data_IF_424089115960
#
_entry.id   IF_424089115960
#
_cell.length_a   1.000
_cell.length_b   1.000
_cell.length_c   1.000
_cell.angle_alpha   90.00
_cell.angle_beta   90.00
_cell.angle_gamma   90.00
#
_symmetry.space_group_name_H-M   'P 1'
#
loop_
_entity.id
_entity.type
_entity.pdbx_description
1 polymer ?
#
# COMPACT_ATOMS: atom_id res chain seq x y z
N UNK A 1 -17.94 -10.34 -8.13
CA UNK A 1 -17.45 -9.10 -8.01
C UNK A 1 -16.11 -9.30 -8.69
N UNK A 2 -16.13 -8.84 -9.46
CA UNK A 2 -14.34 -9.09 -10.11
C UNK A 2 -13.68 -8.35 -9.36
N UNK A 3 -12.30 -8.19 -9.35
CA UNK A 3 -10.77 -7.93 -8.52
C UNK A 3 -10.86 -6.13 -8.72
N UNK A 4 -11.32 -5.98 -9.52
CA UNK A 4 -10.79 -4.34 -9.86
C UNK A 4 -12.40 -4.04 -9.23
N UNK A 5 -13.12 -4.49 -9.15
CA UNK A 5 -14.13 -3.81 -8.52
C UNK A 5 -14.35 -3.87 -6.94
N UNK A 6 -13.48 -4.96 -6.22
CA UNK A 6 -13.08 -5.06 -5.24
C UNK A 6 -12.13 -4.16 -4.46
N UNK A 7 -11.68 -3.67 -4.96
CA UNK A 7 -10.10 -2.76 -5.03
C UNK A 7 -10.45 -1.30 -4.95
N UNK A 8 -11.23 -1.31 -6.22
CA UNK A 8 -11.86 0.31 -6.38
C UNK A 8 -13.00 0.60 -5.35
N UNK A 9 -13.65 -0.34 -5.05
CA UNK A 9 -14.82 -0.12 -4.02
C UNK A 9 -14.02 -0.02 -2.73
N UNK A 10 -13.43 -0.52 -1.99
CA UNK A 10 -12.29 -0.80 -0.94
C UNK A 10 -11.58 0.21 -0.76
N UNK A 11 -10.91 0.73 -1.93
CA UNK A 11 -9.83 2.29 -2.08
C UNK A 11 -10.85 3.45 -1.93
N UNK A 12 -12.09 3.38 -2.54
CA UNK A 12 -13.45 4.60 -2.46
C UNK A 12 -13.30 4.44 -1.25
N UNK A 13 -13.83 3.10 -0.18
CA UNK A 13 -14.39 3.41 0.75
C UNK A 13 -13.24 4.22 1.42
N UNK A 14 -12.09 3.60 1.73
CA UNK A 14 -10.84 4.36 2.51
C UNK A 14 -10.70 5.77 2.31
N UNK A 15 -11.12 6.67 0.75
CA UNK A 15 -10.97 7.98 0.54
C UNK A 15 -12.22 8.43 1.42
N UNK A 16 -13.53 7.86 1.07
CA UNK A 16 -14.55 8.08 1.89
C UNK A 16 -14.45 8.24 3.21
N UNK A 17 -13.63 8.01 4.17
CA UNK A 17 -13.35 7.58 5.49
C UNK A 17 -12.08 8.55 5.92
N UNK A 18 -11.61 9.50 4.87
CA UNK A 18 -10.06 10.05 5.57
C UNK A 18 -8.94 9.43 5.80
N UNK A 19 -9.00 8.50 5.40
CA UNK A 19 -7.60 7.39 5.89
C UNK A 19 -6.62 7.39 5.37
N UNK A 20 -6.52 7.97 4.06
CA UNK A 20 -5.27 8.47 3.07
C UNK A 20 -4.22 9.32 3.57
N UNK A 21 -5.31 10.64 4.20
CA UNK A 21 -3.84 11.37 4.78
C UNK A 21 -3.36 10.24 5.92
N UNK A 22 -3.81 9.47 6.52
CA UNK A 22 -2.89 8.43 7.56
C UNK A 22 -2.26 7.53 7.04
N UNK A 23 -2.62 7.19 5.93
CA UNK A 23 -1.62 6.14 5.61
C UNK A 23 -0.10 6.41 5.02
N UNK A 24 -0.43 8.18 4.48
CA UNK A 24 0.81 8.65 4.04
C UNK A 24 1.87 9.30 5.37
N UNK A 25 1.18 9.17 6.27
CA UNK A 25 1.95 9.49 7.82
C UNK A 25 2.77 7.97 8.17
N UNK A 26 2.49 6.90 7.75
CA UNK A 26 3.37 5.32 7.51
C UNK A 26 4.83 5.46 6.91
N UNK A 27 4.71 6.44 5.59
CA UNK A 27 6.70 6.37 5.02
C UNK A 27 7.20 6.22 6.44
N UNK A 28 8.30 5.45 6.60
CA UNK A 28 9.27 5.12 7.28
C UNK A 28 10.72 6.35 6.86
N UNK A 29 10.59 6.84 5.56
CA UNK A 29 11.65 7.97 5.21
C UNK A 29 12.82 7.21 5.06
N UNK A 30 12.82 5.67 5.45
CA UNK A 30 13.99 5.25 4.80
C UNK A 30 14.47 4.96 3.93
N UNK A 31 13.93 5.40 2.77
CA UNK A 31 13.91 4.95 1.29
C UNK A 31 15.23 5.60 1.21
N UNK A 32 16.46 5.07 0.36
CA UNK A 32 18.00 5.59 0.28
C UNK A 32 17.62 6.29 -1.08
N UNK A 33 17.09 5.98 -2.04
CA UNK A 33 16.49 6.25 -3.87
C UNK A 33 14.76 6.40 -3.20
N UNK A 34 14.13 7.53 -3.55
CA UNK A 34 12.86 7.47 -3.69
C UNK A 34 12.13 7.02 -5.22
N UNK A 35 12.33 6.01 -5.88
CA UNK A 35 11.62 5.67 -7.06
C UNK A 35 10.46 5.42 -7.59
N UNK A 36 10.05 5.08 -6.26
CA UNK A 36 8.09 4.83 -5.89
C UNK A 36 8.06 5.29 -4.45
N UNK A 37 7.21 6.08 -4.46
CA UNK A 37 6.42 7.20 -2.64
C UNK A 37 5.81 5.64 -2.46
N UNK A 38 6.09 6.05 -1.31
CA UNK A 38 6.14 5.08 -0.33
C UNK A 38 4.76 4.42 -0.04
N UNK A 39 3.49 5.65 -0.12
CA UNK A 39 2.15 5.38 -0.44
C UNK A 39 2.03 4.17 -1.33
N UNK A 40 2.30 4.61 -2.62
CA UNK A 40 2.19 3.18 -3.59
C UNK A 40 2.74 2.00 -3.64
N UNK A 41 4.16 1.60 -2.73
CA UNK A 41 4.11 0.64 -2.02
C UNK A 41 3.26 -0.12 -0.88
N UNK A 42 2.97 0.89 0.14
CA UNK A 42 1.85 0.56 0.78
C UNK A 42 0.57 -0.10 0.19
N UNK A 43 -0.06 1.13 -0.83
CA UNK A 43 -1.38 0.50 -1.59
C UNK A 43 -0.89 -1.00 -2.08
N UNK A 44 -0.11 -1.47 -2.80
CA UNK A 44 -0.22 -2.83 -3.35
C UNK A 44 0.27 -3.79 -2.89
N UNK A 45 1.24 -3.51 -1.06
CA UNK A 45 0.94 -4.35 -0.06
C UNK A 45 -0.69 -4.56 0.51
N UNK A 46 -1.13 -3.47 0.27
CA UNK A 46 -2.74 -3.91 1.17
C UNK A 46 -3.56 -4.48 -0.32
N UNK A 47 -3.39 -4.02 -1.37
CA UNK A 47 -3.97 -4.94 -2.18
C UNK A 47 -3.85 -6.84 -2.30
N UNK A 48 -2.66 -7.06 -1.61
CA UNK A 48 -2.23 -8.98 -1.58
C UNK A 48 -2.68 -9.05 -0.11
N UNK A 49 -2.61 -8.04 0.72
CA UNK A 49 -3.50 -8.20 2.03
C UNK A 49 -5.20 -8.60 1.62
N UNK A 50 -5.93 -7.49 1.18
CA UNK A 50 -7.37 -7.67 0.43
C UNK A 50 -7.43 -8.84 -0.57
N UNK A 51 -6.88 -8.72 -1.41
CA UNK A 51 -6.34 -9.61 -2.38
C UNK A 51 -6.79 -11.49 -1.75
N UNK A 52 -6.38 -11.43 -0.86
CA UNK A 52 -5.61 -12.93 -0.06
C UNK A 52 -4.40 -13.82 -0.62
N UNK A 53 -3.46 -12.52 -1.02
CA UNK A 53 -2.65 -13.32 -2.02
C UNK A 53 -1.57 -13.99 -0.75
N UNK A 54 -1.13 -15.12 -0.64
CA UNK A 54 -0.61 -16.03 0.03
C UNK A 54 1.20 -15.44 0.34
N UNK A 55 1.47 -15.25 -0.78
CA UNK A 55 2.75 -14.96 -0.76
C UNK A 55 3.33 -13.60 -1.35
N UNK A 56 4.54 -13.42 -1.30
CA UNK A 56 4.66 -11.85 -2.14
C UNK A 56 5.46 -12.16 -3.42
N UNK A 57 5.67 -13.21 -3.71
CA UNK A 57 5.67 -13.56 -4.97
C UNK A 57 4.56 -13.72 -6.15
N UNK A 58 3.76 -14.18 -5.61
CA UNK A 58 2.82 -14.26 -6.10
C UNK A 58 1.82 -12.79 -6.45
N UNK A 59 1.95 -11.68 -6.42
CA UNK A 59 2.27 -10.37 -6.56
C UNK A 59 2.54 -10.01 -7.67
N UNK A 60 3.95 -10.66 -8.15
CA UNK A 60 4.15 -10.13 -9.43
C UNK A 60 2.98 -10.64 -10.56
N UNK A 61 2.63 -11.62 -10.75
CA UNK A 61 2.01 -12.36 -11.93
C UNK A 61 0.38 -11.51 -11.65
N UNK A 62 -0.02 -11.36 -10.60
CA UNK A 62 -1.55 -11.01 -10.17
C UNK A 62 -1.72 -9.91 -10.13
N UNK A 63 -0.62 -8.93 -9.70
CA UNK A 63 -1.24 -7.26 -9.65
C UNK A 63 -0.07 -6.45 -10.44
N UNK A 64 1.33 -6.72 -10.15
CA UNK A 64 2.11 -5.90 -11.13
C UNK A 64 2.17 -5.87 -12.31
N UNK A 65 1.52 -6.76 -12.65
CA UNK A 65 1.46 -6.44 -14.95
C UNK A 65 -0.21 -5.97 -15.06
N UNK A 66 -0.90 -5.93 -13.91
CA UNK A 66 -2.21 -5.43 -14.20
C UNK A 66 -2.54 -3.97 -14.29
N UNK A 67 -2.85 -3.14 -15.71
CA UNK A 67 -2.27 -1.86 -15.29
C UNK A 67 -3.42 -1.48 -15.32
N UNK A 68 -4.82 -1.64 -15.11
CA UNK A 68 -6.14 -0.92 -14.25
C UNK A 68 -5.78 -0.93 -12.77
N UNK A 69 -5.38 -2.24 -12.23
CA UNK A 69 -5.02 -2.14 -10.65
C UNK A 69 -4.06 -1.85 -10.48
N UNK A 70 -2.61 -1.65 -11.06
CA UNK A 70 -1.45 -0.62 -10.79
C UNK A 70 -1.65 0.97 -10.89
N UNK A 71 -3.18 0.95 -12.21
CA UNK A 71 -3.36 2.55 -11.71
C UNK A 71 -3.83 3.11 -10.56
N UNK A 72 -4.71 2.45 -9.81
CA UNK A 72 -5.20 2.03 -8.46
C UNK A 72 -4.14 2.66 -7.72
N UNK A 73 -3.15 1.85 -7.36
CA UNK A 73 -1.88 2.68 -6.66
C UNK A 73 -1.28 3.66 -7.42
N UNK A 74 -1.60 4.35 -8.64
CA UNK A 74 -1.01 5.52 -8.67
C UNK A 74 0.07 5.08 -9.63
N UNK A 75 0.33 3.95 -10.28
CA UNK A 75 1.63 3.43 -11.29
C UNK A 75 0.12 4.29 -12.98
N UNK A 76 1.50 4.62 -13.86
CA UNK A 76 0.77 4.83 -15.22
C UNK A 76 1.54 3.11 -16.08
N UNK A 77 0.76 3.59 -17.39
CA UNK A 77 0.60 2.29 -17.95
C UNK A 77 1.88 1.67 -18.58
N UNK A 78 2.90 2.90 -18.80
CA UNK A 78 4.19 2.82 -18.96
C UNK A 78 4.86 2.16 -18.05
N UNK A 79 5.03 2.62 -16.51
CA UNK A 79 5.84 2.12 -15.61
C UNK A 79 4.83 0.19 -15.53
N UNK A 80 3.56 0.14 -15.93
CA UNK A 80 3.57 -1.31 -15.76
C UNK A 80 4.22 -2.11 -16.63
N UNK A 81 4.35 -1.41 -18.17
CA UNK A 81 5.09 -2.00 -19.29
C UNK A 81 6.44 -2.09 -19.04
N UNK A 82 6.97 -0.64 -18.32
CA UNK A 82 8.62 -0.86 -18.74
C UNK A 82 9.30 -1.23 -17.32
N UNK A 83 8.77 -1.25 -16.01
CA UNK A 83 8.98 -0.83 -14.81
C UNK A 83 9.53 0.30 -14.22
N UNK A 84 9.08 0.89 -12.78
CA UNK A 84 9.71 2.29 -12.18
C UNK A 84 11.32 2.48 -12.88
N UNK A 85 11.78 1.55 -12.65
CA UNK A 85 13.31 1.65 -12.83
C UNK A 85 14.17 1.17 -13.47
N UNK A 86 15.24 1.21 -13.74
CA UNK A 86 16.23 0.43 -14.63
C UNK A 86 17.21 -0.35 -13.91
N UNK A 87 17.08 -0.08 -12.82
CA UNK A 87 17.96 -1.35 -11.85
C UNK A 87 18.44 -2.37 -12.25
N UNK A 88 17.13 -3.25 -12.45
CA UNK A 88 17.58 -4.51 -12.48
C UNK A 88 17.41 -4.98 -14.29
N UNK A 89 17.37 -4.19 -14.97
CA UNK A 89 17.79 -4.14 -16.19
C UNK A 89 19.32 -4.55 -16.70
N UNK A 90 20.32 -4.11 -15.68
CA UNK A 90 21.63 -4.13 -15.98
C UNK A 90 22.21 -5.09 -15.65
N UNK A 91 21.41 -6.05 -14.94
CA UNK A 91 21.49 -6.84 -14.01
C UNK A 91 21.27 -8.45 -14.77
N UNK A 92 20.32 -8.51 -15.67
CA UNK A 92 19.34 -9.18 -15.98
C UNK A 92 20.55 -10.39 -17.21
N UNK A 93 20.69 -11.54 -16.72
CA UNK A 93 21.18 -12.36 -17.64
C UNK A 93 20.41 -13.18 -18.75
N UNK A 94 18.67 -12.77 -18.64
CA UNK A 94 17.72 -13.11 -19.73
C UNK A 94 16.60 -12.33 -20.60
N UNK A 95 16.21 -12.36 -21.67
CA UNK A 95 15.52 -11.68 -22.14
C UNK A 95 14.48 -10.61 -21.32
N UNK A 96 14.03 -9.79 -21.53
CA UNK A 96 13.09 -8.99 -19.90
C UNK A 96 11.89 -9.39 -21.04
N UNK A 97 10.38 -9.84 -20.00
CA UNK A 97 9.26 -10.25 -20.23
C UNK A 97 8.58 -9.20 -20.89
N UNK A 98 7.55 -8.99 -21.76
CA UNK A 98 6.84 -7.88 -22.69
C UNK A 98 6.11 -7.15 -21.06
N UNK A 99 5.84 -7.56 -20.59
CA UNK A 99 5.40 -6.75 -19.31
C UNK A 99 6.29 -6.63 -18.12
N UNK A 100 6.81 -5.61 -17.49
CA UNK A 100 8.47 -6.24 -16.87
C UNK A 100 7.50 -5.85 -15.61
N UNK A 101 6.25 -5.09 -14.82
CA UNK A 101 5.51 -5.30 -13.77
C UNK A 101 5.74 -4.11 -13.10
N UNK A 102 5.08 -3.22 -12.93
CA UNK A 102 5.17 -1.46 -12.02
C UNK A 102 6.61 -1.54 -11.32
N UNK A 103 6.58 -2.70 -10.83
CA UNK A 103 7.66 -2.24 -9.69
C UNK A 103 8.29 -4.24 -9.35
N UNK A 104 9.57 -3.98 -8.44
CA UNK A 104 9.88 -5.40 -8.22
C UNK A 104 9.24 -5.88 -6.57
N UNK A 105 8.97 -7.28 -6.49
CA UNK A 105 8.26 -7.71 -5.36
C UNK A 105 9.22 -7.39 -4.21
N UNK A 106 10.59 -7.57 -4.21
CA UNK A 106 11.36 -7.52 -3.36
C UNK A 106 11.42 -5.66 -3.26
N UNK A 107 11.29 -5.07 -4.04
CA UNK A 107 11.06 -3.50 -3.19
C UNK A 107 10.26 -3.32 -2.54
N UNK A 108 8.70 -4.13 -2.47
CA UNK A 108 7.50 -4.10 -1.49
C UNK A 108 7.89 -4.35 -0.24
N UNK A 109 8.70 -5.91 -0.61
CA UNK A 109 8.90 -6.52 1.12
C UNK A 109 10.05 -6.11 2.09
N UNK A 110 10.81 -5.15 1.14
CA UNK A 110 12.61 -4.49 1.84
C UNK A 110 11.21 -3.17 2.40
N UNK A 111 10.46 -3.05 1.87
CA UNK A 111 10.35 -1.10 2.33
C UNK A 111 9.14 -1.49 3.27
N UNK A 112 7.80 -2.72 2.93
CA UNK A 112 6.96 -2.02 3.79
C UNK A 112 7.62 -3.07 5.60
N UNK A 113 8.15 -3.99 5.72
CA UNK A 113 9.10 -4.46 7.13
C UNK A 113 9.76 -2.98 7.95
N UNK A 114 9.54 -1.91 7.27
CA UNK A 114 10.81 -0.79 8.08
C UNK A 114 9.33 0.46 8.94
N UNK A 115 8.00 0.21 8.34
CA UNK A 115 6.98 0.46 9.45
C UNK A 115 7.11 -0.21 10.57
N UNK A 116 7.52 0.62 11.52
CA UNK A 116 7.38 0.05 12.90
C UNK A 116 6.22 -0.12 13.89
N UNK A 117 6.16 -1.27 14.91
CA UNK A 117 4.50 -1.52 15.45
C UNK A 117 4.14 0.05 16.16
N UNK A 118 5.28 0.76 16.57
CA UNK A 118 4.53 2.08 16.83
C UNK A 118 3.85 2.93 16.09
N UNK A 119 4.11 2.98 14.91
CA UNK A 119 3.80 3.72 13.59
C UNK A 119 2.16 2.91 13.30
N UNK A 120 2.42 1.68 13.34
CA UNK A 120 1.01 0.89 12.81
C UNK A 120 -0.28 1.05 14.23
N UNK A 121 0.48 0.96 14.97
CA UNK A 121 -0.72 1.52 16.29
C UNK A 121 -1.03 2.47 16.38
N UNK A 122 -0.25 3.53 15.90
CA UNK A 122 -0.89 5.13 16.03
C UNK A 122 -1.37 5.22 14.43
N UNK A 123 -1.26 4.89 13.76
CA UNK A 123 -1.90 4.65 12.46
C UNK A 123 -3.97 3.89 12.71
N UNK A 124 -3.66 3.02 13.51
CA UNK A 124 -4.90 2.44 14.13
C UNK A 124 -5.57 3.45 14.69
N UNK A 125 -4.64 3.44 15.95
CA UNK A 125 -5.61 4.94 17.34
C UNK A 125 -6.13 5.96 16.19
N UNK A 126 -5.45 6.47 15.24
CA UNK A 126 -5.93 8.05 14.60
C UNK A 126 -7.66 7.36 13.71
N UNK A 127 -7.14 5.88 13.22
CA UNK A 127 -8.37 5.81 12.71
C UNK A 127 -9.58 5.82 13.39
N UNK A 128 -9.60 5.30 14.29
CA UNK A 128 -10.70 4.33 15.41
C UNK A 128 -10.96 6.16 16.26
N UNK A 129 -10.04 6.85 16.44
CA UNK A 129 -10.28 7.87 16.63
C UNK A 129 -11.71 9.06 15.54
N UNK A 130 -10.94 9.11 14.29
CA UNK A 130 -12.04 9.22 13.09
C UNK A 130 -13.20 8.70 12.98
N UNK A 131 -13.47 7.78 13.50
CA UNK A 131 -14.69 6.99 13.24
C UNK A 131 -15.31 7.16 14.62
N UNK A 132 -14.62 7.34 15.89
CA UNK A 132 -15.57 7.48 17.33
C UNK A 132 -16.14 8.73 16.79
N UNK A 133 -15.69 10.00 16.33
CA UNK A 133 -16.23 11.24 16.24
C UNK A 133 -17.30 11.11 15.52
N UNK A 134 -17.09 10.35 14.36
CA UNK A 134 -18.23 10.26 13.05
C UNK A 134 -19.80 9.55 13.65
N UNK A 135 -19.77 9.05 14.72
CA UNK A 135 -20.58 7.88 15.51
C UNK A 135 -21.97 8.34 16.24
N UNK A 136 -21.41 10.12 15.98
CA UNK A 136 -22.92 10.55 17.12
C UNK A 136 -22.29 10.14 18.67
N UNK A 137 -21.54 9.54 19.47
CA UNK A 137 -20.86 9.01 20.56
C UNK A 137 -20.19 10.82 20.62
N UNK A 138 -20.89 11.53 21.35
CA UNK A 138 -20.45 12.63 21.92
C UNK A 138 -18.95 12.62 22.47
N UNK A 139 -18.65 13.37 21.66
CA UNK A 139 -17.90 14.73 21.68
C UNK A 139 -16.23 14.05 22.21
N UNK A 140 -16.01 13.09 23.20
CA UNK A 140 -14.72 12.68 24.00
C UNK A 140 -14.16 12.62 23.06
N UNK A 141 -12.38 12.37 23.00
CA UNK A 141 -11.63 11.63 22.80
C UNK A 141 -11.40 10.36 23.50
N UNK A 142 -11.79 9.03 22.73
CA UNK A 142 -11.28 7.97 23.60
C UNK A 142 -10.48 7.97 24.62
N UNK A 143 -10.67 7.56 25.68
CA UNK A 143 -10.07 7.44 27.10
C UNK A 143 -8.62 6.48 26.55
N UNK A 144 -7.70 7.21 26.56
CA UNK A 144 -6.34 6.32 26.20
C UNK A 144 -5.98 5.24 26.92
N UNK A 145 -6.92 4.58 27.44
CA UNK A 145 -7.09 3.00 28.39
C UNK A 145 -7.93 2.57 27.18
N UNK A 146 -8.76 3.11 25.93
CA UNK A 146 -9.10 1.96 24.88
C UNK A 146 -8.45 2.10 23.71
N UNK A 147 -7.86 2.62 23.68
CA UNK A 147 -6.61 3.18 22.28
C UNK A 147 -5.89 1.96 22.69
N UNK A 148 -4.92 0.90 21.45
CA UNK A 148 -4.41 0.08 21.86
C UNK A 148 -3.23 0.85 22.31
N UNK A 149 -3.30 0.06 23.45
CA UNK A 149 -1.68 0.65 24.52
C UNK A 149 -0.15 0.33 23.34
N UNK A 150 0.26 2.07 23.86
CA UNK A 150 1.34 1.62 23.40
C UNK A 150 2.74 0.42 24.83
N UNK A 151 3.07 -0.88 23.69
CA UNK A 151 4.01 -1.60 24.15
C UNK A 151 5.22 -1.26 24.29
#
# INVERSE_FOLDING_TARGET
>A
MDEATLFDSFFNYLREIDVFPLLEQLDPQKQKRKNVPFIQLLLVFLMKVVGSIKTIDEISDLLLTDELLMSMCGFNAHQVRNGSCDRGTKLRKTPPPQIRGSLCVDTVANHIVHISPRRIERFFNRCIQQFGVGSGLNGHPLPAERLVPAR
#
